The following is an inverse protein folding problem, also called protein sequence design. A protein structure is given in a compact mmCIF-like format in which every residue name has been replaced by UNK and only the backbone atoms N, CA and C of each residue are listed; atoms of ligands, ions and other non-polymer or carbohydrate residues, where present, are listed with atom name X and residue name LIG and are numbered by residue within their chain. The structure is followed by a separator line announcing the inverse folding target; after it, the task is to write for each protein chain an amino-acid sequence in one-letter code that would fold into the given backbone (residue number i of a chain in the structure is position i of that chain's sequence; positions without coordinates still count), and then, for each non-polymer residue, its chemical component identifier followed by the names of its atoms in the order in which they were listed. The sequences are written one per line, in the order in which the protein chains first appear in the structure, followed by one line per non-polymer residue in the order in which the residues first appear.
data_IF_592622859822
#
_entry.id   IF_592622859822
#
_cell.length_a   1.000
_cell.length_b   1.000
_cell.length_c   1.000
_cell.angle_alpha   90.00
_cell.angle_beta   90.00
_cell.angle_gamma   90.00
#
_symmetry.space_group_name_H-M   'P 1'
#
loop_
_entity.id
_entity.type
_entity.pdbx_description
1 polymer ?
#
# COMPACT_ATOMS: atom_id res chain seq x y z
N UNK A 1 -7.85 9.97 -16.04
CA UNK A 1 -7.88 11.53 -15.12
C UNK A 1 -6.73 12.11 -14.77
N UNK A 2 -5.86 10.66 -13.70
CA UNK A 2 -4.64 11.42 -13.42
C UNK A 2 -3.75 12.15 -14.57
N UNK A 3 -3.39 11.24 -15.37
CA UNK A 3 -2.78 11.81 -16.69
C UNK A 3 -2.39 13.25 -16.93
N UNK A 4 -4.10 13.83 -17.19
CA UNK A 4 -4.28 14.85 -17.49
C UNK A 4 -3.49 16.13 -16.05
N UNK A 5 -3.40 15.79 -15.18
CA UNK A 5 -2.83 16.73 -14.20
C UNK A 5 -1.41 17.01 -14.13
N UNK A 6 -0.95 17.87 -13.80
CA UNK A 6 0.63 19.18 -13.64
C UNK A 6 1.29 17.52 -12.56
N UNK A 7 2.49 17.47 -13.35
CA UNK A 7 3.10 16.61 -12.27
C UNK A 7 3.32 17.05 -10.70
N UNK A 8 3.61 18.24 -10.49
CA UNK A 8 3.38 18.83 -8.61
C UNK A 8 2.15 18.77 -8.13
N UNK A 9 0.69 18.58 -9.01
CA UNK A 9 -0.29 17.85 -8.44
C UNK A 9 -0.52 16.53 -8.01
N UNK A 10 -0.12 15.61 -9.10
CA UNK A 10 0.24 14.45 -9.06
C UNK A 10 1.13 13.88 -8.14
N UNK A 11 2.20 14.52 -7.38
CA UNK A 11 2.91 14.34 -6.03
C UNK A 11 2.18 14.94 -5.04
N UNK A 12 1.26 16.12 -4.74
CA UNK A 12 0.93 16.34 -3.81
C UNK A 12 -0.55 15.40 -3.37
N UNK A 13 -1.08 14.77 -4.19
CA UNK A 13 -2.24 14.06 -4.36
C UNK A 13 -1.53 12.31 -3.37
N UNK A 14 -0.25 11.90 -4.13
CA UNK A 14 0.21 10.88 -3.43
C UNK A 14 0.68 11.05 -1.82
N UNK A 15 1.62 11.94 -1.62
CA UNK A 15 1.98 12.81 -0.38
C UNK A 15 0.06 12.06 0.78
N UNK A 16 -0.89 13.06 0.46
CA UNK A 16 -1.85 12.89 1.01
C UNK A 16 -2.58 11.74 0.72
N UNK A 17 -2.26 10.73 0.14
CA UNK A 17 -3.02 9.05 0.17
C UNK A 17 -1.88 8.45 1.30
N UNK A 18 -0.81 8.64 1.23
CA UNK A 18 0.08 8.03 1.95
C UNK A 18 0.21 8.80 3.62
N UNK A 19 -0.33 10.04 3.42
CA UNK A 19 -1.05 10.61 4.92
C UNK A 19 -2.35 9.56 5.13
N UNK A 20 -3.20 9.48 4.71
CA UNK A 20 -3.71 8.78 4.61
C UNK A 20 -4.24 7.33 5.12
N UNK A 21 -3.37 6.20 4.32
CA UNK A 21 -2.39 5.07 4.92
C UNK A 21 -2.01 5.35 5.97
N UNK A 22 -1.51 6.18 6.47
CA UNK A 22 -0.64 6.23 7.94
C UNK A 22 -1.75 6.53 8.87
N UNK A 23 -2.61 7.49 8.98
CA UNK A 23 -4.16 7.58 10.08
C UNK A 23 -4.50 6.34 9.90
N UNK A 24 -4.71 5.38 8.77
CA UNK A 24 -5.22 4.11 8.87
C UNK A 24 -4.92 3.04 9.24
N UNK A 25 -3.21 3.04 9.33
CA UNK A 25 -2.92 2.40 10.17
C UNK A 25 -2.98 2.80 11.96
N UNK A 26 -2.94 3.88 11.91
CA UNK A 26 -2.94 4.33 13.51
C UNK A 26 -4.57 3.84 14.18
N UNK A 27 -5.73 4.22 13.14
CA UNK A 27 -6.50 3.94 13.51
C UNK A 27 -7.52 2.69 13.87
N UNK A 28 -6.25 1.78 12.61
CA UNK A 28 -6.85 0.51 12.87
C UNK A 28 -6.22 -0.25 14.55
N UNK A 29 -5.25 0.16 14.76
CA UNK A 29 -4.33 -0.04 15.83
C UNK A 29 -5.32 0.30 17.26
N UNK A 30 -5.81 1.56 16.85
CA UNK A 30 -6.41 2.75 18.66
C UNK A 30 -7.89 1.96 18.14
N UNK A 31 -8.59 1.26 17.60
CA UNK A 31 -9.62 0.59 17.19
C UNK A 31 -9.73 -0.84 17.77
N UNK A 32 -8.62 -1.47 17.94
CA UNK A 32 -8.75 -2.98 17.85
C UNK A 32 -8.52 -3.47 16.58
N UNK A 33 -8.82 -3.19 15.91
CA UNK A 33 -9.42 -4.00 14.50
C UNK A 33 -8.24 -4.20 13.76
N UNK A 34 -7.22 -4.88 14.74
CA UNK A 34 -5.78 -5.22 13.86
C UNK A 34 -6.62 -6.86 13.77
N UNK A 35 -7.05 -7.23 14.25
CA UNK A 35 -7.70 -8.46 14.25
C UNK A 35 -8.55 -9.19 13.07
N UNK A 36 -9.71 -7.74 12.70
CA UNK A 36 -10.83 -8.20 12.11
C UNK A 36 -10.11 -8.20 10.44
N UNK A 37 -10.14 -9.50 10.07
CA UNK A 37 -9.54 -9.65 8.52
C UNK A 37 -10.86 -9.08 7.22
N UNK A 38 -11.60 -8.33 7.79
CA UNK A 38 -12.37 -7.44 6.55
C UNK A 38 -12.11 -6.51 6.35
N UNK A 39 -11.60 -6.05 7.64
CA UNK A 39 -10.79 -4.10 7.48
C UNK A 39 -9.04 -4.67 7.21
N UNK A 40 -8.59 -5.58 7.68
CA UNK A 40 -7.02 -5.47 7.04
C UNK A 40 -7.04 -5.30 5.80
N UNK A 41 -8.11 -6.73 5.07
CA UNK A 41 -7.44 -7.04 3.73
C UNK A 41 -8.21 -6.04 2.83
N UNK A 42 -9.44 -5.15 3.16
CA UNK A 42 -9.32 -3.60 3.04
C UNK A 42 -8.23 -2.88 2.67
N UNK A 43 -7.80 -2.90 3.67
CA UNK A 43 -6.29 -1.60 4.27
C UNK A 43 -5.07 -2.38 3.43
N UNK A 44 -5.29 -3.22 3.12
CA UNK A 44 -3.59 -3.76 2.45
C UNK A 44 -4.08 -3.81 0.67
N UNK A 45 -5.62 -4.17 0.36
CA UNK A 45 -5.40 -3.56 -1.26
C UNK A 45 -5.45 -2.17 -1.08
N UNK A 46 -5.97 -0.91 -0.21
CA UNK A 46 -5.83 0.21 -0.57
C UNK A 46 -4.16 0.47 -0.78
N UNK A 47 -3.44 0.03 0.37
CA UNK A 47 -1.51 0.10 0.38
C UNK A 47 -1.37 0.02 -1.05
N UNK A 48 -2.02 -1.17 -1.62
CA UNK A 48 -1.42 -1.85 -3.19
C UNK A 48 -1.95 -0.59 -3.93
N UNK A 49 -3.10 -0.47 -4.27
CA UNK A 49 -3.51 0.41 -4.84
C UNK A 49 -2.75 1.76 -5.27
N UNK A 50 -2.48 2.39 -4.31
CA UNK A 50 -1.58 3.66 -3.41
C UNK A 50 -0.01 3.17 -4.30
N UNK A 51 0.21 2.46 -4.00
CA UNK A 51 1.43 1.70 -4.50
C UNK A 51 1.82 1.55 -5.78
N UNK A 52 0.68 1.36 -6.70
CA UNK A 52 0.47 0.88 -8.19
C UNK A 52 0.57 2.63 -8.48
N UNK A 53 -0.68 3.48 -8.02
CA UNK A 53 -0.76 4.67 -8.83
C UNK A 53 0.83 5.71 -8.48
N UNK A 54 1.82 5.03 -7.29
CA UNK A 54 2.73 6.09 -7.22
C UNK A 54 3.73 5.59 -8.39
N UNK A 55 3.91 4.34 -8.49
CA UNK A 55 4.48 3.82 -9.38
C UNK A 55 4.13 4.13 -10.75
N UNK A 56 3.26 4.81 -11.55
CA UNK A 56 2.65 5.11 -12.75
C UNK A 56 2.85 6.95 -12.26
N UNK A 57 3.43 7.18 -11.14
CA UNK A 57 3.80 8.72 -11.39
C UNK A 57 4.75 9.14 -11.41
N UNK A 58 5.82 8.41 -10.64
CA UNK A 58 7.34 7.99 -10.50
C UNK A 58 7.55 7.58 -11.92
N UNK A 59 8.26 7.98 -12.73
CA UNK A 59 8.76 7.23 -14.21
C UNK A 59 9.57 6.39 -14.14
N UNK A 60 9.82 5.41 -12.63
CA UNK A 60 9.82 4.30 -12.65
C UNK A 60 8.83 3.14 -13.82
N UNK A 61 8.59 3.16 -14.26
CA UNK A 61 7.63 2.20 -15.13
C UNK A 61 8.09 0.59 -14.79
N UNK A 62 9.14 0.64 -13.70
CA UNK A 62 9.78 -0.98 -13.32
C UNK A 62 8.66 -1.74 -12.74
N UNK A 63 7.99 -2.56 -13.71
CA UNK A 63 7.00 -3.57 -13.35
C UNK A 63 7.10 -4.41 -12.02
N UNK A 64 8.72 -5.01 -11.73
CA UNK A 64 9.07 -5.11 -10.50
C UNK A 64 8.58 -4.42 -9.58
N UNK A 65 8.30 -3.36 -8.97
CA UNK A 65 8.31 -2.32 -8.40
C UNK A 65 6.89 -2.60 -7.81
N UNK A 66 5.57 -3.28 -9.09
CA UNK A 66 4.03 -3.33 -8.15
C UNK A 66 3.97 -4.91 -7.79
N UNK A 67 5.21 -5.89 -8.52
CA UNK A 67 5.14 -7.34 -8.13
C UNK A 67 5.58 -7.39 -6.29
N UNK A 68 6.41 -6.43 -6.41
CA UNK A 68 6.91 -6.12 -4.33
C UNK A 68 5.31 -6.15 -3.71
N UNK A 69 4.56 -5.22 -4.24
CA UNK A 69 3.26 -4.96 -3.32
C UNK A 69 1.94 -6.16 -4.03
N UNK A 70 1.68 -6.04 -5.28
CA UNK A 70 0.84 -7.44 -5.88
C UNK A 70 1.13 -8.89 -4.95
N UNK A 71 2.36 -9.40 -4.96
CA UNK A 71 2.50 -10.90 -4.85
C UNK A 71 2.16 -10.62 -3.44
N UNK A 72 3.13 -10.10 -2.54
CA UNK A 72 2.35 -10.59 -1.54
C UNK A 72 0.87 -10.05 -0.74
N UNK A 73 0.26 -9.71 -1.71
CA UNK A 73 -1.36 -9.51 -1.48
C UNK A 73 -1.92 -10.83 -2.10
N UNK A 74 -1.65 -11.14 -3.25
CA UNK A 74 -2.29 -12.30 -3.75
C UNK A 74 -2.09 -13.70 -2.72
N UNK A 75 -0.41 -13.85 -2.42
CA UNK A 75 -0.03 -14.74 -1.25
C UNK A 75 -1.00 -14.85 0.08
N UNK A 76 -1.30 -13.40 0.80
CA UNK A 76 -2.41 -13.23 1.59
C UNK A 76 -3.75 -13.75 1.59
N UNK A 77 -4.28 -13.36 -0.14
CA UNK A 77 -5.68 -13.95 -0.31
C UNK A 77 -5.54 -15.39 -0.48
N UNK A 78 -4.46 -16.13 -0.59
CA UNK A 78 -4.24 -17.06 -0.81
C UNK A 78 -4.45 -18.06 0.73
N UNK A 79 -3.52 -17.73 1.32
CA UNK A 79 -4.02 -18.00 2.93
C UNK A 79 -4.95 -17.93 3.08
N UNK A 80 -5.84 -16.95 3.20
CA UNK A 80 -7.13 -16.47 3.77
C UNK A 80 -8.20 -17.59 3.13
N UNK A 81 -7.70 -18.22 1.92
CA UNK A 81 -9.16 -18.96 1.74
C UNK A 81 -8.36 -20.80 1.93
N UNK A 82 -7.01 -20.65 2.21
CA UNK A 82 -6.58 -21.95 2.36
C UNK A 82 -6.62 -22.16 4.19
N UNK A 83 -6.59 -21.23 4.40
CA UNK A 83 -6.11 -21.47 6.37
C UNK A 83 -6.99 -21.00 7.23
N UNK A 84 -8.33 -19.96 6.46
CA UNK A 84 -8.72 -18.99 7.22
C UNK A 84 -8.66 -18.15 8.42
N UNK A 85 -9.20 -18.19 9.19
CA UNK A 85 -9.00 -17.35 10.48
C UNK A 85 -7.72 -17.81 11.35
N UNK A 86 -7.58 -18.80 11.49
CA UNK A 86 -6.94 -19.43 12.64
C UNK A 86 -5.20 -19.11 12.25
N UNK A 87 -4.61 -18.93 11.51
CA UNK A 87 -3.43 -17.85 11.31
C UNK A 87 -3.15 -16.49 10.71
N UNK A 88 -4.55 -16.02 10.70
CA UNK A 88 -4.45 -14.68 10.65
C UNK A 88 -3.08 -13.68 11.46
N UNK A 89 -2.88 -13.63 12.21
CA UNK A 89 -1.61 -13.27 12.76
C UNK A 89 0.09 -13.22 11.86
N UNK A 90 -0.21 -14.42 11.55
CA UNK A 90 0.90 -14.75 10.75
C UNK A 90 1.11 -14.12 9.34
N UNK A 91 -0.36 -14.28 8.91
CA UNK A 91 -0.28 -14.26 7.34
C UNK A 91 -0.48 -12.48 7.30
N UNK A 92 -1.05 -11.41 8.12
CA UNK A 92 -1.30 -10.21 8.51
C UNK A 92 -0.11 -9.47 7.66
N UNK A 93 1.06 -10.11 7.94
CA UNK A 93 2.41 -9.24 8.43
C UNK A 93 2.88 -9.25 7.13
N UNK A 94 2.37 -10.04 5.65
CA UNK A 94 2.85 -9.72 4.25
C UNK A 94 2.54 -8.18 3.58
N UNK A 95 1.89 -7.42 5.00
CA UNK A 95 1.76 -6.20 4.19
C UNK A 95 2.77 -5.45 4.65
N UNK A 96 3.96 -5.63 5.28
CA UNK A 96 4.83 -4.85 5.76
C UNK A 96 5.88 -4.43 4.19
N UNK A 97 5.98 -5.58 3.07
CA UNK A 97 6.35 -5.46 1.92
C UNK A 97 5.92 -4.24 1.33
N UNK A 98 5.06 -4.15 1.10
CA UNK A 98 4.39 -3.20 0.45
C UNK A 98 4.43 -2.02 1.20
N UNK A 99 4.25 -1.51 2.91
CA UNK A 99 4.67 -0.37 3.42
C UNK A 99 6.02 0.01 3.21
N UNK A 100 7.00 -1.22 3.32
CA UNK A 100 8.51 -0.52 2.89
C UNK A 100 8.66 -0.30 1.39
N UNK A 101 7.75 -0.73 0.46
CA UNK A 101 7.84 -0.10 -0.87
C UNK A 101 6.96 1.69 -1.13
N UNK A 102 5.84 1.58 -0.11
CA UNK A 102 5.36 2.97 0.22
C UNK A 102 6.29 4.05 0.78
N UNK A 103 7.04 3.81 1.81
CA UNK A 103 8.15 4.31 2.74
C UNK A 103 9.19 4.58 1.44
N UNK A 104 9.97 4.01 0.71
CA UNK A 104 10.92 4.14 -0.37
C UNK A 104 10.27 5.07 -1.85
N UNK A 105 9.29 4.96 -1.86
CA UNK A 105 8.46 5.67 -3.20
C UNK A 105 8.45 7.17 -2.46
N UNK A 106 8.15 7.28 -1.32
CA UNK A 106 8.26 8.78 -0.65
C UNK A 106 9.32 8.95 -0.54
N UNK A 107 10.50 8.63 -0.57
CA UNK A 107 12.23 9.08 -0.41
C UNK A 107 12.16 9.65 -1.67
N UNK A 108 11.65 8.77 -2.85
CA UNK A 108 11.90 9.19 -4.46
C UNK A 108 11.26 10.34 -4.62
N UNK A 109 10.17 10.59 -4.75
CA UNK A 109 8.84 11.77 -4.37
C UNK A 109 9.66 12.85 -4.08
N UNK A 110 10.13 13.07 -2.91
CA UNK A 110 10.86 14.23 -2.32
C UNK A 110 11.83 14.45 -2.71
N UNK A 111 12.95 13.37 -3.84
CA UNK A 111 14.27 13.74 -4.74
C UNK A 111 13.65 13.82 -6.04
N UNK A 112 12.61 14.32 -6.41
CA UNK A 112 12.04 14.38 -7.57
C UNK A 112 11.42 16.15 -7.80
N UNK A 113 10.95 16.14 -6.43
CA UNK A 113 10.24 17.84 -6.35
C UNK A 113 11.31 18.63 -5.30
N UNK A 114 12.40 18.27 -5.99
CA UNK A 114 14.11 19.35 -5.64
C UNK A 114 14.32 19.57 -7.18
#
# INVERSE_FOLDING_TARGET
MINLLNNKTKVIILLILYLLGALGISLIYIFDFENNIIVYSIFFAIVVVINKLSSEIIENKNKHFILFSLIPFLTYLLFLIIYKQDYFVRYKLLILFPLLLSLYQMFKIVKFGK
#
